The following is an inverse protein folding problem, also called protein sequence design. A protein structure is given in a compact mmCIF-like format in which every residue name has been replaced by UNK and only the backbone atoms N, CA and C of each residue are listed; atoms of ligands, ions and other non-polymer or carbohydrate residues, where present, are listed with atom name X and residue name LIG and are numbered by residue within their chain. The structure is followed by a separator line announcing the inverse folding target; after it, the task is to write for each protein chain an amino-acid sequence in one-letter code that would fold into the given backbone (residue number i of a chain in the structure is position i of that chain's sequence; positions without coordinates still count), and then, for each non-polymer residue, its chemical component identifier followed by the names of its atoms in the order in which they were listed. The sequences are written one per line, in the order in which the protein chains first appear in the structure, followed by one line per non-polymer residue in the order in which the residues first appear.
data_IF_196657588144
#
_entry.id   IF_196657588144
#
_cell.length_a   1.000
_cell.length_b   1.000
_cell.length_c   1.000
_cell.angle_alpha   90.00
_cell.angle_beta   90.00
_cell.angle_gamma   90.00
#
_symmetry.space_group_name_H-M   'P 1'
#
loop_
_entity.id
_entity.type
_entity.pdbx_description
1 polymer ?
#
# COMPACT_ATOMS: atom_id res chain seq x y z
N UNK A 1 -2.51 9.41 27.86
CA UNK A 1 -1.78 9.34 26.75
C UNK A 1 -1.05 8.56 26.09
N UNK A 2 -1.38 7.29 25.75
CA UNK A 2 -0.62 5.90 25.10
C UNK A 2 0.07 7.10 23.79
N UNK A 3 1.44 5.71 23.71
CA UNK A 3 2.28 5.27 22.46
C UNK A 3 1.76 5.51 21.49
N UNK A 4 1.18 5.49 20.41
CA UNK A 4 0.46 4.71 19.40
C UNK A 4 2.17 4.23 18.67
N UNK A 5 1.82 2.72 18.81
CA UNK A 5 2.90 2.26 18.09
C UNK A 5 2.76 2.26 16.08
N UNK A 6 3.66 2.93 16.33
CA UNK A 6 3.74 3.02 14.36
C UNK A 6 4.35 1.90 13.86
N UNK A 7 3.69 1.30 12.76
CA UNK A 7 4.30 0.17 11.80
C UNK A 7 4.51 0.82 10.55
N UNK A 8 6.03 0.52 10.04
CA UNK A 8 6.29 1.13 8.36
C UNK A 8 6.69 -0.30 8.30
N UNK A 9 6.95 -0.46 6.61
CA UNK A 9 7.59 -1.58 5.85
C UNK A 9 7.94 -0.57 4.15
N UNK A 10 9.27 -0.99 4.20
CA UNK A 10 10.20 -0.63 2.63
C UNK A 10 9.94 -1.80 2.03
N UNK A 11 9.09 -1.99 0.95
CA UNK A 11 9.26 -3.33 0.20
C UNK A 11 10.13 -4.01 -0.73
N UNK A 12 11.32 -2.50 -0.76
CA UNK A 12 12.80 -3.07 -1.21
C UNK A 12 13.60 -3.60 -0.16
N UNK A 13 13.84 -4.73 -0.03
CA UNK A 13 14.81 -4.83 0.86
C UNK A 13 16.11 -4.05 0.23
N UNK A 14 17.21 -4.57 1.45
CA UNK A 14 18.92 -4.14 1.49
C UNK A 14 19.28 -4.59 0.06
N UNK A 15 19.03 -5.14 -0.67
CA UNK A 15 19.38 -5.91 -1.99
C UNK A 15 19.16 -5.07 -3.03
N UNK A 16 17.53 -4.46 -3.00
CA UNK A 16 16.92 -4.27 -4.22
C UNK A 16 15.97 -5.79 -4.60
N UNK A 17 15.52 -6.57 -3.67
CA UNK A 17 14.40 -7.45 -3.78
C UNK A 17 13.88 -7.25 -3.31
N UNK A 18 12.05 -7.36 -3.96
CA UNK A 18 10.85 -7.29 -3.17
C UNK A 18 10.47 -8.03 -2.42
N UNK A 19 9.94 -7.94 -1.54
CA UNK A 19 9.30 -8.27 -0.45
C UNK A 19 8.20 -7.84 -0.04
N UNK A 20 7.29 -9.05 0.78
CA UNK A 20 6.12 -8.89 1.01
C UNK A 20 5.81 -7.94 1.98
N UNK A 21 5.55 -7.21 1.99
CA UNK A 21 5.11 -6.21 3.44
C UNK A 21 4.19 -6.35 4.11
N UNK A 22 4.45 -7.04 5.40
CA UNK A 22 3.53 -6.94 6.00
C UNK A 22 4.28 -5.92 7.75
N UNK A 23 2.95 -5.33 7.94
CA UNK A 23 2.89 -3.77 9.02
C UNK A 23 1.68 -4.35 9.80
N UNK A 24 2.30 -3.95 11.16
CA UNK A 24 1.53 -4.23 12.45
C UNK A 24 1.62 -3.09 12.86
N UNK A 25 -0.11 -2.50 13.58
CA UNK A 25 -0.20 -1.30 14.04
C UNK A 25 -1.96 -0.91 14.39
N UNK A 26 -1.98 -0.57 15.37
CA UNK A 26 -3.79 -0.45 15.40
C UNK A 26 -4.42 0.19 14.60
N UNK A 27 -5.15 -0.92 13.70
CA UNK A 27 -6.11 -0.21 12.62
C UNK A 27 -7.80 0.33 12.64
N UNK A 28 -8.23 -0.40 14.22
CA UNK A 28 -9.63 -0.82 14.66
C UNK A 28 -10.06 0.57 15.20
N UNK A 29 -8.91 1.24 15.58
CA UNK A 29 -8.51 1.94 17.09
C UNK A 29 -8.90 1.24 18.22
N UNK A 30 -9.21 0.04 18.82
CA UNK A 30 -9.68 -0.36 19.60
C UNK A 30 -7.90 -0.76 20.52
N UNK A 31 -7.30 -0.31 20.81
CA UNK A 31 -5.76 -0.39 21.35
C UNK A 31 -5.41 -1.34 21.23
N UNK A 32 -5.43 -2.44 20.18
CA UNK A 32 -4.59 -3.50 20.10
C UNK A 32 -4.10 -3.75 18.67
N UNK A 33 -2.54 -3.80 18.50
CA UNK A 33 -2.74 -4.29 17.32
C UNK A 33 -3.13 -4.97 16.11
N UNK A 34 -3.24 -4.74 15.52
CA UNK A 34 -3.90 -5.44 13.57
C UNK A 34 -2.31 -5.94 12.94
N UNK A 35 -3.07 -6.62 11.46
CA UNK A 35 -1.72 -6.59 10.75
C UNK A 35 -2.71 -6.38 9.38
N UNK A 36 -1.84 -6.06 8.52
CA UNK A 36 -1.88 -5.46 7.46
C UNK A 36 -0.69 -5.99 5.86
N UNK A 37 -1.38 -6.99 5.50
CA UNK A 37 -0.44 -8.05 4.30
C UNK A 37 -0.32 -7.47 3.06
N UNK A 38 1.01 -7.35 2.12
CA UNK A 38 0.72 -6.85 0.60
C UNK A 38 0.73 -7.92 -0.23
N UNK A 39 -0.23 -8.56 -0.39
CA UNK A 39 -0.23 -9.80 -1.08
C UNK A 39 -0.29 -9.43 -2.89
N UNK A 40 1.49 -10.10 -3.09
CA UNK A 40 2.01 -9.65 -4.47
C UNK A 40 1.70 -10.69 -5.23
N UNK A 41 1.08 -10.44 -6.76
CA UNK A 41 0.51 -11.04 -7.93
C UNK A 41 1.81 -11.15 -9.08
N UNK A 42 2.35 -12.00 -9.07
CA UNK A 42 3.04 -12.40 -10.10
C UNK A 42 3.19 -13.03 -11.18
N UNK A 43 1.67 -13.71 -11.67
CA UNK A 43 1.19 -14.81 -12.13
C UNK A 43 1.29 -14.14 -13.63
N UNK A 44 2.25 -15.55 -14.53
CA UNK A 44 2.77 -15.11 -15.90
C UNK A 44 3.90 -14.78 -15.94
N UNK A 45 4.70 -14.35 -14.46
CA UNK A 45 5.43 -13.11 -15.23
C UNK A 45 5.40 -11.34 -15.00
N UNK A 46 4.12 -11.49 -14.50
CA UNK A 46 3.24 -10.06 -14.35
C UNK A 46 3.62 -9.43 -13.37
N UNK A 47 4.19 -8.56 -12.80
CA UNK A 47 3.58 -8.54 -12.05
C UNK A 47 2.48 -7.60 -11.86
N UNK A 48 1.19 -8.17 -11.25
CA UNK A 48 -0.21 -7.76 -11.46
C UNK A 48 -0.06 -6.45 -10.07
N UNK A 49 -1.34 -5.78 -10.28
CA UNK A 49 -1.22 -4.84 -9.02
C UNK A 49 -1.76 -5.94 -8.01
N UNK A 50 -0.59 -5.25 -6.32
CA UNK A 50 -1.20 -6.26 -5.41
C UNK A 50 -2.71 -5.93 -4.72
N UNK A 51 -2.61 -6.65 -3.59
CA UNK A 51 -3.85 -6.47 -2.51
C UNK A 51 -3.47 -6.46 -1.03
N UNK A 52 -3.73 -5.29 -0.73
CA UNK A 52 -3.61 -5.21 0.86
C UNK A 52 -4.97 -5.81 1.24
N UNK A 53 -4.36 -6.98 2.52
CA UNK A 53 -5.23 -7.94 3.38
C UNK A 53 -5.10 -7.58 4.94
N UNK A 54 -6.39 -7.36 5.55
CA UNK A 54 -6.36 -6.73 6.59
C UNK A 54 -7.04 -8.05 7.80
N UNK A 55 -6.03 -8.29 8.84
CA UNK A 55 -6.58 -8.91 9.96
C UNK A 55 -6.28 -8.49 11.28
N UNK A 56 -7.74 -9.32 12.45
CA UNK A 56 -7.04 -8.29 13.47
C UNK A 56 -5.92 -9.25 14.15
N UNK A 57 -5.52 -8.95 15.56
CA UNK A 57 -4.87 -9.70 16.33
C UNK A 57 -4.92 -11.44 16.57
N UNK A 58 -6.27 -11.72 16.48
CA UNK A 58 -7.19 -12.78 16.34
C UNK A 58 -7.05 -13.66 15.22
N UNK A 59 -6.47 -13.33 14.03
CA UNK A 59 -6.89 -13.53 12.99
C UNK A 59 -7.91 -13.53 11.93
N UNK A 60 -8.95 -12.86 12.63
CA UNK A 60 -10.25 -12.40 12.08
C UNK A 60 -10.12 -11.32 11.12
N UNK A 61 -10.86 -11.98 9.48
CA UNK A 61 -10.38 -10.59 8.31
C UNK A 61 -11.30 -9.95 8.32
N UNK A 62 -10.98 -8.64 8.88
CA UNK A 62 -11.70 -7.28 8.51
C UNK A 62 -11.64 -7.04 6.97
N UNK A 63 -11.36 -7.35 6.27
CA UNK A 63 -11.31 -6.78 4.91
C UNK A 63 -10.29 -6.93 3.97
N UNK A 64 -10.23 -6.20 2.73
CA UNK A 64 -8.99 -6.48 1.51
C UNK A 64 -9.55 -5.29 0.74
N UNK A 65 -8.62 -4.47 0.02
CA UNK A 65 -8.26 -3.18 -0.86
C UNK A 65 -7.41 -3.51 -2.37
N UNK A 66 -8.29 -3.69 -3.22
CA UNK A 66 -7.04 -4.19 -4.20
C UNK A 66 -7.00 -2.33 -5.03
N UNK A 67 -5.50 -2.35 -5.25
CA UNK A 67 -5.43 -0.81 -6.15
C UNK A 67 -6.96 -0.36 -7.11
N UNK A 68 -7.09 -1.81 -7.96
CA UNK A 68 -7.88 -1.21 -9.03
C UNK A 68 -9.40 -0.80 -8.53
N UNK A 69 -9.77 -0.86 -6.98
CA UNK A 69 -10.78 -0.53 -6.34
C UNK A 69 -10.73 1.37 -5.93
N UNK A 70 -9.33 1.41 -6.00
CA UNK A 70 -8.67 2.89 -5.67
C UNK A 70 -8.95 3.96 -7.26
N UNK A 71 -8.21 3.52 -8.39
CA UNK A 71 -8.21 3.78 -9.49
C UNK A 71 -8.08 2.68 -10.66
N UNK A 72 -8.96 3.03 -11.61
CA UNK A 72 -9.07 2.31 -12.72
C UNK A 72 -8.06 1.51 -13.40
N UNK A 73 -6.58 2.26 -13.35
CA UNK A 73 -5.40 1.80 -13.95
C UNK A 73 -4.05 2.24 -12.54
N UNK A 74 -4.01 0.70 -11.52
CA UNK A 74 -2.99 1.15 -10.57
C UNK A 74 -1.81 0.69 -11.11
N UNK A 75 -1.49 0.84 -12.54
CA UNK A 75 0.00 0.24 -12.75
C UNK A 75 -0.12 -0.98 -12.83
N UNK A 76 1.62 -1.58 -12.77
CA UNK A 76 2.00 -2.87 -12.17
C UNK A 76 3.03 -3.27 -11.16
N UNK A 77 3.22 -4.52 -10.56
CA UNK A 77 3.71 -3.96 -9.47
C UNK A 77 3.32 -4.15 -8.09
N UNK A 78 4.00 -4.55 -6.55
CA UNK A 78 3.74 -4.38 -5.33
C UNK A 78 3.73 -2.80 -5.23
N UNK A 79 2.79 -2.49 -3.73
CA UNK A 79 3.06 -1.46 -3.00
C UNK A 79 4.77 -0.99 -2.79
N UNK A 80 4.83 0.40 -2.77
CA UNK A 80 6.70 0.89 -2.71
C UNK A 80 6.98 0.85 -1.04
N UNK A 81 5.86 1.72 -0.14
CA UNK A 81 5.94 2.47 1.00
C UNK A 81 4.66 1.38 1.62
N UNK A 82 4.12 1.04 2.52
CA UNK A 82 3.28 0.68 3.47
C UNK A 82 3.47 1.06 5.21
N UNK A 83 2.29 2.00 5.33
CA UNK A 83 2.66 2.47 6.87
C UNK A 83 1.40 2.43 7.51
N UNK A 84 0.65 1.90 9.21
CA UNK A 84 0.28 2.60 9.63
C UNK A 84 0.11 3.81 11.08
N UNK A 85 -0.03 4.18 11.11
CA UNK A 85 0.02 5.68 11.71
C UNK A 85 -1.34 6.33 12.62
N UNK A 86 -1.48 6.40 13.64
CA UNK A 86 -3.00 6.75 14.15
C UNK A 86 -4.05 6.38 14.07
N UNK A 87 -4.00 5.26 13.03
CA UNK A 87 -5.42 4.19 12.63
C UNK A 87 -5.30 4.39 11.07
N UNK A 88 -4.66 5.18 10.48
CA UNK A 88 -4.40 5.24 8.85
C UNK A 88 -3.70 4.43 8.53
N UNK A 89 -4.00 4.35 7.17
CA UNK A 89 -3.28 2.98 6.71
C UNK A 89 -2.54 3.94 5.66
N UNK A 90 -1.42 4.57 5.60
CA UNK A 90 -0.75 5.17 4.21
C UNK A 90 0.28 4.04 3.73
N UNK A 91 -0.18 3.93 2.18
CA UNK A 91 0.52 3.03 1.24
C UNK A 91 0.50 3.76 -0.14
N UNK A 92 1.68 3.51 -1.15
CA UNK A 92 2.33 4.06 -2.23
C UNK A 92 2.50 2.88 -3.01
N UNK A 93 2.83 3.30 -4.48
CA UNK A 93 3.18 2.57 -5.37
C UNK A 93 3.37 3.68 -6.73
N UNK A 94 4.14 2.81 -7.94
CA UNK A 94 4.23 3.37 -8.98
C UNK A 94 3.13 3.22 -10.52
N UNK A 95 2.18 4.11 -10.96
CA UNK A 95 1.17 4.04 -11.93
C UNK A 95 1.32 4.91 -13.04
N UNK A 96 0.20 4.55 -13.53
CA UNK A 96 0.40 5.92 -14.74
C UNK A 96 -0.74 6.84 -14.47
N UNK A 97 -0.46 7.74 -14.49
CA UNK A 97 -1.23 9.31 -14.66
C UNK A 97 -2.67 9.11 -15.12
N UNK A 98 -2.90 8.61 -16.30
CA UNK A 98 -4.71 8.31 -16.71
C UNK A 98 -4.52 6.36 -17.30
N UNK A 99 -5.73 6.17 -16.93
CA UNK A 99 -6.00 4.96 -17.16
C UNK A 99 -5.86 3.85 -18.62
N UNK A 100 -5.66 5.38 -20.28
CA UNK A 100 -5.07 4.89 -21.16
C UNK A 100 -3.77 4.60 -21.14
N UNK A 101 -2.81 4.68 -20.21
CA UNK A 101 -1.53 5.07 -19.65
C UNK A 101 -0.81 3.28 -20.03
N UNK A 102 0.06 3.00 -20.64
CA UNK A 102 0.62 1.80 -20.27
C UNK A 102 0.74 1.31 -19.17
N UNK A 103 0.05 -0.09 -18.42
CA UNK A 103 0.11 0.10 -17.11
C UNK A 103 1.44 -0.64 -16.67
N UNK A 104 2.83 -0.94 -17.60
CA UNK A 104 4.11 -1.44 -17.62
C UNK A 104 5.15 0.15 -17.13
N UNK A 105 4.44 0.89 -17.16
CA UNK A 105 5.14 2.18 -17.78
C UNK A 105 5.18 3.51 -16.63
N UNK A 106 5.35 3.38 -15.69
CA UNK A 106 4.38 4.46 -14.56
C UNK A 106 5.05 5.55 -15.20
N UNK A 107 4.34 6.46 -14.44
CA UNK A 107 4.60 8.21 -15.23
C UNK A 107 4.23 9.28 -13.42
N UNK A 108 3.70 8.88 -12.73
CA UNK A 108 3.33 9.30 -11.46
C UNK A 108 4.01 7.92 -10.49
N UNK A 109 4.05 8.41 -9.20
CA UNK A 109 4.28 7.89 -7.39
C UNK A 109 2.72 8.63 -6.84
N UNK A 110 1.67 7.34 -6.89
CA UNK A 110 0.70 7.63 -6.15
C UNK A 110 0.80 7.31 -4.69
N UNK A 111 -0.28 7.99 -4.31
CA UNK A 111 -0.14 7.78 -2.35
C UNK A 111 -1.50 7.43 -2.38
N UNK A 112 -2.29 6.58 -1.59
CA UNK A 112 -3.57 6.45 -1.20
C UNK A 112 -3.40 6.40 0.33
N UNK A 113 -4.20 7.01 1.21
CA UNK A 113 -4.50 6.80 2.53
C UNK A 113 -5.99 6.24 2.99
N UNK A 114 -5.92 4.97 3.46
CA UNK A 114 -7.09 4.57 4.38
C UNK A 114 -7.48 4.52 5.90
N UNK A 115 -8.93 4.53 6.24
CA UNK A 115 -9.29 3.96 7.36
C UNK A 115 -10.42 3.52 7.36
N UNK A 116 -10.25 2.29 8.50
CA UNK A 116 -11.46 2.08 8.97
C UNK A 116 -12.95 2.84 9.38
N UNK A 117 -13.40 2.29 9.08
CA UNK A 117 -14.77 3.20 9.28
C UNK A 117 -16.06 2.31 10.57
N UNK A 118 -15.20 1.23 10.98
CA UNK A 118 -16.08 0.20 11.58
C UNK A 118 -16.49 -0.94 11.13
N UNK A 119 -17.17 -0.85 9.93
CA UNK A 119 -17.40 -1.68 9.02
C UNK A 119 -16.25 -2.35 7.74
N UNK A 120 -15.57 -1.30 7.04
CA UNK A 120 -14.47 -1.78 5.89
C UNK A 120 -13.76 -0.58 6.03
N UNK A 121 -12.57 -0.77 4.94
CA UNK A 121 -11.65 -0.19 4.60
C UNK A 121 -12.13 1.55 3.49
N UNK A 122 -11.77 2.30 4.06
CA UNK A 122 -12.52 3.24 3.21
C UNK A 122 -11.13 4.26 2.30
N UNK A 123 -11.21 4.66 1.03
CA UNK A 123 -10.35 5.39 0.23
C UNK A 123 -10.65 6.90 1.06
N UNK A 124 -9.86 7.24 1.83
CA UNK A 124 -9.52 9.06 2.53
C UNK A 124 -9.05 10.08 1.81
N UNK A 125 -7.89 9.60 1.37
CA UNK A 125 -7.18 10.65 -0.05
C UNK A 125 -6.57 9.64 -0.71
N UNK A 126 -6.27 10.54 -2.05
CA UNK A 126 -4.98 10.16 -3.12
C UNK A 126 -4.85 11.28 -3.52
N UNK A 127 -3.22 11.06 -3.74
CA UNK A 127 -2.39 11.71 -4.19
C UNK A 127 -1.64 11.45 -5.40
N UNK A 128 -1.33 12.40 -6.50
CA UNK A 128 -0.16 11.66 -7.18
C UNK A 128 0.62 12.63 -7.69
N UNK A 129 1.75 12.21 -7.36
CA UNK A 129 3.05 12.87 -8.07
C UNK A 129 3.62 13.06 -8.63
N UNK A 130 4.45 13.72 -9.61
CA UNK A 130 5.00 12.98 -11.01
C UNK A 130 6.52 12.56 -10.40
N UNK A 131 6.51 11.26 -11.30
CA UNK A 131 8.03 10.66 -11.37
C UNK A 131 9.51 11.44 -10.94
N UNK A 132 9.30 12.72 -12.12
CA UNK A 132 10.15 12.97 -12.34
C UNK A 132 10.88 14.26 -10.93
N UNK A 133 9.36 14.67 -10.20
CA UNK A 133 9.99 15.12 -8.52
C UNK A 133 10.42 14.32 -7.62
N UNK A 134 11.03 13.06 -7.72
CA UNK A 134 11.64 12.03 -6.72
C UNK A 134 13.08 12.20 -7.39
N UNK A 135 14.19 12.33 -6.50
CA UNK A 135 15.12 11.84 -6.65
C UNK A 135 14.81 9.69 -7.13
N UNK A 136 15.99 9.98 -7.93
CA UNK A 136 15.81 8.19 -8.05
C UNK A 136 16.38 7.31 -7.00
N UNK A 137 15.72 6.51 -6.90
CA UNK A 137 16.23 5.41 -5.71
C UNK A 137 17.25 4.68 -6.33
N UNK A 138 17.71 5.10 -7.44
CA UNK A 138 18.81 3.94 -7.93
C UNK A 138 19.93 5.06 -8.27
N UNK A 139 20.64 5.53 -7.65
CA UNK A 139 21.78 6.18 -7.62
C UNK A 139 23.10 5.56 -8.42
N UNK A 140 23.24 6.81 -9.91
CA UNK A 140 24.28 6.56 -10.56
C UNK A 140 25.68 6.76 -9.92
#
# INVERSE_FOLDING_TARGET
MEDQRKGSANIWGVLGEKQPAIVIGDVTGDGVDDGVVDIVCDAGGVGWPSTLVFYTNGSEYLGSVHRSDIVDNPGRGPVDELTIEDGWIGFSWYGPKTPSEPACCPTQYLKARLMYDGTEFVVADIQLDPLKDREPIYGG
#
